data_IF_195821184686
#
_entry.id   IF_195821184686
#
_cell.length_a   1.000
_cell.length_b   1.000
_cell.length_c   1.000
_cell.angle_alpha   90.00
_cell.angle_beta   90.00
_cell.angle_gamma   90.00
#
_symmetry.space_group_name_H-M   'P 1'
#
loop_
_entity.id
_entity.type
_entity.pdbx_description
1 polymer ?
#
# COMPACT_ATOMS: atom_id res chain seq x y z
N UNK A 1 13.53 4.30 -29.66
CA UNK A 1 13.17 5.54 -30.06
C UNK A 1 13.68 5.78 -31.77
N UNK A 2 12.80 6.90 -32.04
CA UNK A 2 13.48 7.47 -33.54
C UNK A 2 13.76 8.70 -33.29
N UNK A 3 14.85 9.54 -33.47
CA UNK A 3 14.94 10.78 -33.72
C UNK A 3 14.72 11.47 -35.18
N UNK A 4 13.93 12.58 -35.25
CA UNK A 4 13.55 13.19 -36.33
C UNK A 4 13.89 14.72 -36.61
N UNK A 5 13.96 15.42 -36.77
CA UNK A 5 13.56 16.66 -36.84
C UNK A 5 13.68 17.11 -35.52
N UNK A 6 14.90 16.75 -34.41
CA UNK A 6 15.19 17.55 -33.53
C UNK A 6 13.91 16.48 -32.12
N UNK A 7 13.07 15.85 -32.59
CA UNK A 7 12.17 15.52 -32.15
C UNK A 7 12.39 14.46 -31.53
N UNK A 8 11.82 13.66 -30.43
CA UNK A 8 11.77 12.04 -30.14
C UNK A 8 10.16 11.59 -30.36
N UNK A 9 10.64 10.36 -31.16
CA UNK A 9 9.33 9.17 -31.16
C UNK A 9 9.27 8.19 -30.63
N UNK A 10 8.27 7.37 -30.00
CA UNK A 10 8.47 5.90 -29.85
C UNK A 10 8.38 4.77 -30.84
N UNK A 11 8.46 3.89 -31.63
CA UNK A 11 7.79 3.18 -31.78
C UNK A 11 8.19 1.90 -31.48
N UNK A 12 7.29 0.56 -31.82
CA UNK A 12 6.99 -0.75 -31.17
C UNK A 12 8.61 -1.19 -30.41
N UNK A 13 8.46 -1.59 -29.53
CA UNK A 13 10.29 -2.06 -29.24
C UNK A 13 10.87 -3.68 -30.49
N UNK A 14 10.02 -4.88 -30.51
CA UNK A 14 10.19 -5.23 -31.70
C UNK A 14 10.68 -5.13 -32.62
N UNK A 15 10.76 -3.68 -33.00
CA UNK A 15 11.70 -2.93 -34.51
C UNK A 15 13.39 -2.44 -33.58
N UNK A 16 13.23 -2.99 -32.39
CA UNK A 16 14.81 -2.35 -31.86
C UNK A 16 15.98 -3.03 -32.96
N UNK A 17 16.70 -1.81 -33.22
CA UNK A 17 18.05 -2.51 -34.46
C UNK A 17 17.51 -2.55 -35.69
N UNK A 18 16.11 -2.06 -36.27
CA UNK A 18 16.23 -2.42 -37.66
C UNK A 18 15.64 -0.78 -38.07
N UNK A 19 15.80 -0.61 -39.36
CA UNK A 19 16.13 0.33 -40.31
C UNK A 19 14.05 0.81 -40.30
N UNK A 20 14.05 1.91 -40.03
CA UNK A 20 12.48 3.02 -40.17
C UNK A 20 12.91 3.45 -41.39
N UNK A 21 11.38 4.24 -41.96
CA UNK A 21 11.49 5.34 -43.02
C UNK A 21 10.51 6.10 -41.95
N UNK A 22 10.94 7.26 -42.22
CA UNK A 22 10.24 8.71 -41.43
C UNK A 22 9.34 9.74 -42.55
N UNK A 23 7.88 10.07 -42.49
CA UNK A 23 7.95 11.00 -42.86
C UNK A 23 6.60 12.06 -42.27
N UNK A 24 6.53 12.95 -43.09
CA UNK A 24 5.91 14.06 -42.42
C UNK A 24 4.88 14.28 -43.51
N UNK A 25 3.38 14.54 -42.87
CA UNK A 25 2.03 14.46 -43.55
C UNK A 25 1.15 15.38 -42.77
N UNK A 26 0.56 16.24 -43.68
CA UNK A 26 -0.23 17.61 -42.90
C UNK A 26 0.51 18.42 -42.73
N UNK A 27 -0.23 19.53 -42.69
CA UNK A 27 0.49 21.08 -42.01
C UNK A 27 -0.51 21.62 -40.38
N UNK A 28 0.90 22.31 -40.17
CA UNK A 28 0.40 22.83 -38.95
C UNK A 28 -0.26 22.25 -38.08
N UNK A 29 -1.32 22.22 -37.17
CA UNK A 29 -1.52 21.02 -36.00
C UNK A 29 -1.84 20.26 -36.33
N UNK A 30 -1.98 19.53 -37.82
CA UNK A 30 -2.52 18.74 -38.49
C UNK A 30 -1.46 17.76 -38.77
N UNK A 31 -0.45 18.16 -38.72
CA UNK A 31 1.33 17.69 -38.93
C UNK A 31 1.17 16.23 -38.01
N UNK A 32 1.58 15.48 -38.59
CA UNK A 32 2.04 13.68 -38.53
C UNK A 32 2.93 13.31 -38.89
N UNK A 33 3.81 12.80 -37.71
CA UNK A 33 5.27 11.88 -37.90
C UNK A 33 4.48 10.73 -38.07
N UNK A 34 4.68 10.12 -39.44
CA UNK A 34 4.60 8.69 -39.75
C UNK A 34 5.84 7.97 -40.35
N UNK A 35 5.62 6.92 -39.32
CA UNK A 35 7.08 5.94 -39.06
C UNK A 35 6.41 4.93 -39.63
N UNK A 36 7.25 4.17 -40.52
CA UNK A 36 6.85 2.94 -41.25
C UNK A 36 8.17 2.09 -41.55
N UNK A 37 7.83 0.72 -41.09
CA UNK A 37 9.38 -0.18 -41.22
C UNK A 37 8.92 -1.03 -42.52
N UNK A 38 9.83 -1.56 -42.78
CA UNK A 38 9.77 -2.57 -43.69
C UNK A 38 9.58 -3.81 -43.24
N UNK A 39 8.69 -4.67 -43.58
CA UNK A 39 8.20 -6.47 -42.81
C UNK A 39 8.46 -7.40 -43.83
N UNK A 40 8.01 -8.41 -43.45
CA UNK A 40 8.04 -9.37 -44.78
C UNK A 40 7.37 -9.68 -45.79
N UNK A 41 5.85 -8.93 -45.39
CA UNK A 41 4.98 -8.76 -45.91
C UNK A 41 4.70 -7.32 -46.77
N UNK A 42 5.67 -6.31 -46.81
CA UNK A 42 5.83 -5.46 -47.44
C UNK A 42 6.08 -3.54 -46.44
N UNK A 43 5.85 -2.41 -46.67
CA UNK A 43 6.09 -1.58 -45.88
C UNK A 43 4.69 -1.37 -45.24
N UNK A 44 4.67 -1.59 -43.55
CA UNK A 44 3.70 -1.04 -42.91
C UNK A 44 4.20 -0.02 -41.98
N UNK A 45 3.04 0.81 -41.88
CA UNK A 45 2.80 2.09 -40.68
C UNK A 45 2.91 1.85 -39.21
N UNK A 46 3.80 1.92 -38.64
CA UNK A 46 4.18 0.77 -37.22
C UNK A 46 4.36 2.25 -35.81
N UNK A 47 3.86 3.69 -36.54
CA UNK A 47 3.87 4.55 -35.62
C UNK A 47 3.50 5.94 -36.24
N UNK A 48 2.37 6.70 -35.30
CA UNK A 48 1.87 7.78 -35.89
C UNK A 48 2.02 8.88 -35.19
N UNK A 49 2.34 9.80 -34.68
CA UNK A 49 2.38 11.03 -33.85
C UNK A 49 2.06 12.22 -34.65
N UNK A 50 1.48 13.14 -33.26
CA UNK A 50 1.74 14.50 -33.93
C UNK A 50 3.27 14.90 -33.67
N UNK A 51 3.49 16.37 -34.00
CA UNK A 51 5.32 16.85 -33.95
C UNK A 51 5.63 17.19 -32.82
N UNK A 52 6.82 16.17 -32.17
CA UNK A 52 7.56 16.37 -31.19
C UNK A 52 8.18 17.67 -30.51
N UNK A 53 8.04 18.54 -29.37
CA UNK A 53 8.96 19.73 -29.05
C UNK A 53 10.03 19.20 -28.47
N UNK A 54 11.56 20.17 -28.52
CA UNK A 54 12.35 19.79 -27.58
C UNK A 54 11.81 19.43 -26.39
N UNK A 55 12.13 18.66 -25.57
CA UNK A 55 11.87 18.04 -24.13
C UNK A 55 10.68 17.71 -23.88
N UNK A 56 9.60 17.80 -24.93
CA UNK A 56 8.37 16.82 -25.26
C UNK A 56 8.41 15.98 -26.32
N UNK A 57 8.70 14.45 -25.90
CA UNK A 57 8.79 13.31 -26.74
C UNK A 57 7.69 13.13 -27.14
N UNK A 58 7.26 12.41 -28.01
CA UNK A 58 6.34 11.60 -27.92
C UNK A 58 5.82 9.71 -27.96
N UNK A 59 5.41 9.71 -26.67
CA UNK A 59 5.67 7.95 -26.51
C UNK A 59 4.49 7.87 -26.35
N UNK A 60 3.70 7.09 -26.63
CA UNK A 60 3.03 6.13 -26.63
C UNK A 60 3.19 4.74 -26.03
N UNK A 61 2.89 4.32 -25.05
CA UNK A 61 3.18 3.26 -23.81
C UNK A 61 2.78 1.97 -24.91
N UNK A 62 1.81 1.84 -25.41
CA UNK A 62 1.57 0.31 -26.61
C UNK A 62 2.66 -0.03 -27.15
N UNK A 63 3.72 0.62 -27.28
CA UNK A 63 4.83 0.61 -28.36
C UNK A 63 6.01 -0.61 -27.09
N UNK A 64 5.44 -0.20 -25.53
CA UNK A 64 6.36 -0.96 -24.86
C UNK A 64 5.57 -1.49 -23.90
N UNK A 65 4.72 -2.91 -24.40
CA UNK A 65 4.23 -3.51 -23.62
C UNK A 65 4.96 -4.20 -22.90
N UNK A 66 4.64 -3.66 -21.09
CA UNK A 66 5.47 -4.42 -20.51
C UNK A 66 4.35 -5.39 -19.88
N UNK A 67 5.31 -6.92 -19.88
CA UNK A 67 4.68 -7.83 -19.21
C UNK A 67 4.22 -7.54 -17.55
N UNK A 68 3.11 -7.92 -17.08
CA UNK A 68 2.56 -8.20 -15.77
C UNK A 68 2.89 -7.24 -14.81
N UNK A 69 4.36 -6.82 -14.97
CA UNK A 69 5.22 -6.11 -13.12
C UNK A 69 5.03 -4.91 -13.40
N UNK A 70 4.01 -4.05 -13.78
CA UNK A 70 4.33 -2.05 -13.98
C UNK A 70 4.73 -2.02 -12.69
N UNK A 71 5.60 -1.73 -12.13
CA UNK A 71 6.20 -0.89 -11.45
C UNK A 71 5.01 0.32 -11.11
N UNK A 72 4.06 0.49 -10.34
CA UNK A 72 3.31 1.13 -10.08
C UNK A 72 3.90 2.69 -9.41
N UNK A 73 4.34 3.86 -10.10
CA UNK A 73 5.23 4.68 -9.00
C UNK A 73 4.59 5.08 -7.64
N UNK A 74 5.49 4.59 -6.83
CA UNK A 74 5.23 5.20 -5.46
C UNK A 74 4.62 3.36 -4.65
N UNK A 75 4.96 2.40 -5.72
CA UNK A 75 3.94 0.94 -5.18
C UNK A 75 5.74 0.08 -5.45
N UNK A 76 6.85 0.23 -4.15
CA UNK A 76 7.73 -0.38 -4.17
C UNK A 76 7.64 -1.85 -3.04
N UNK A 77 8.27 -2.50 -3.89
CA UNK A 77 8.15 -4.29 -3.26
C UNK A 77 9.76 -3.66 -1.97
N UNK A 78 8.78 -3.92 -0.62
CA UNK A 78 9.54 -3.91 0.16
C UNK A 78 11.20 -4.91 0.10
N UNK A 79 12.30 -4.94 -0.22
CA UNK A 79 13.33 -5.54 -0.21
C UNK A 79 14.78 -5.48 0.58
N UNK A 80 15.23 -6.42 1.37
CA UNK A 80 15.99 -6.26 2.42
C UNK A 80 17.34 -5.73 1.45
N UNK A 81 18.19 -4.95 1.84
CA UNK A 81 19.52 -4.52 1.62
C UNK A 81 20.64 -4.46 2.40
N UNK A 82 20.21 -4.98 3.81
CA UNK A 82 21.09 -5.31 4.90
C UNK A 82 20.99 -6.62 5.66
N UNK A 83 21.68 -6.86 6.17
CA UNK A 83 21.25 -8.35 7.41
C UNK A 83 20.17 -7.98 8.46
N UNK A 84 20.28 -6.34 9.12
CA UNK A 84 18.91 -5.94 10.09
C UNK A 84 17.80 -5.75 9.41
N UNK A 85 17.73 -5.28 8.38
CA UNK A 85 16.44 -5.31 7.46
C UNK A 85 16.21 -6.84 7.19
N UNK A 86 16.72 -7.67 6.34
CA UNK A 86 16.54 -9.08 6.83
C UNK A 86 16.10 -9.90 7.93
N UNK A 87 16.24 -9.41 8.56
CA UNK A 87 16.30 -9.78 10.40
C UNK A 87 14.87 -9.49 10.85
N UNK A 88 14.35 -8.30 10.43
CA UNK A 88 13.57 -7.73 10.73
C UNK A 88 12.20 -7.88 9.55
N UNK A 89 12.18 -7.97 8.15
CA UNK A 89 11.49 -8.12 7.44
C UNK A 89 11.04 -9.89 7.48
N UNK A 90 12.18 -10.96 8.18
CA UNK A 90 11.47 -12.20 8.70
C UNK A 90 10.74 -12.28 9.83
N UNK A 91 10.32 -11.13 10.79
CA UNK A 91 9.55 -11.24 11.73
C UNK A 91 8.09 -11.59 11.38
N UNK A 92 7.63 -11.07 10.23
CA UNK A 92 6.05 -11.38 9.39
C UNK A 92 5.75 -10.13 8.46
N UNK A 93 4.18 -10.70 8.27
CA UNK A 93 3.74 -9.68 7.83
C UNK A 93 3.33 -8.16 7.78
N UNK A 94 3.01 -8.09 9.72
CA UNK A 94 3.05 -6.51 10.37
C UNK A 94 4.14 -5.95 9.62
N UNK A 95 5.69 -6.60 9.78
CA UNK A 95 6.60 -6.12 9.67
C UNK A 95 6.93 -5.30 8.37
N UNK A 96 6.79 -5.78 7.14
CA UNK A 96 6.09 -5.19 5.70
C UNK A 96 5.24 -4.15 5.50
N UNK A 97 3.97 -4.48 6.73
CA UNK A 97 3.63 -3.59 6.66
C UNK A 97 3.98 -1.93 7.38
N UNK A 98 4.77 -2.24 8.17
CA UNK A 98 5.10 -1.18 9.21
C UNK A 98 6.38 -0.63 8.32
N UNK A 99 7.17 -0.85 7.44
CA UNK A 99 7.90 -0.50 7.02
C UNK A 99 7.89 0.24 5.50
N UNK A 100 7.00 0.16 4.89
CA UNK A 100 6.33 0.75 3.73
C UNK A 100 5.17 2.13 4.36
N UNK A 101 4.63 1.79 5.59
CA UNK A 101 4.04 3.13 6.27
C UNK A 101 5.05 3.98 6.45
N UNK A 102 6.14 3.25 7.35
CA UNK A 102 7.11 4.36 8.13
C UNK A 102 7.62 5.29 6.78
N UNK A 103 7.96 4.35 5.96
CA UNK A 103 8.65 5.26 5.01
C UNK A 103 7.70 6.42 4.00
N UNK A 104 6.43 5.86 3.65
CA UNK A 104 5.58 6.98 3.31
C UNK A 104 5.57 7.80 4.33
N UNK A 105 5.93 7.71 5.38
CA UNK A 105 5.49 8.73 6.63
C UNK A 105 7.07 9.71 6.97
N UNK A 106 7.67 9.10 5.97
CA UNK A 106 9.46 10.35 6.50
C UNK A 106 9.75 9.71 7.57
N UNK A 107 9.75 8.72 8.60
CA UNK A 107 10.04 8.43 9.44
C UNK A 107 11.30 8.14 9.76
N UNK A 108 12.43 8.90 10.34
CA UNK A 108 13.61 9.03 11.01
C UNK A 108 14.21 8.02 11.59
N UNK A 109 15.25 7.69 11.51
CA UNK A 109 16.24 6.27 12.30
C UNK A 109 15.42 5.44 12.11
N UNK A 110 14.83 4.91 11.15
CA UNK A 110 14.20 3.93 11.15
C UNK A 110 15.07 2.08 11.07
N UNK A 111 16.61 2.33 10.45
CA UNK A 111 17.65 1.44 11.30
C UNK A 111 17.61 0.60 12.96
N UNK A 112 17.45 1.85 13.57
CA UNK A 112 17.54 1.55 15.13
C UNK A 112 16.30 1.42 15.55
N UNK A 113 15.10 2.01 14.81
CA UNK A 113 13.51 1.25 15.20
C UNK A 113 13.57 -0.70 14.66
N UNK A 114 13.77 -0.75 13.91
CA UNK A 114 14.21 -2.17 13.08
C UNK A 114 14.79 -3.09 13.97
N UNK A 115 15.95 -2.65 14.37
CA UNK A 115 16.79 -2.80 15.64
C UNK A 115 15.93 -3.53 16.53
N UNK A 116 15.59 -2.59 17.10
CA UNK A 116 14.94 -2.22 18.37
C UNK A 116 13.55 -3.63 18.55
N UNK A 117 12.96 -3.19 17.19
CA UNK A 117 11.93 -4.51 17.37
C UNK A 117 12.34 -6.00 17.11
N UNK A 118 13.50 -5.94 16.51
CA UNK A 118 14.15 -7.55 16.14
C UNK A 118 14.57 -7.83 17.13
N UNK A 119 14.79 -6.96 18.12
CA UNK A 119 15.94 -7.24 19.94
C UNK A 119 14.51 -7.66 20.64
N UNK A 120 13.25 -7.17 20.67
CA UNK A 120 11.89 -7.23 21.49
C UNK A 120 11.43 -8.75 20.75
N UNK A 121 11.48 -9.02 19.54
CA UNK A 121 10.66 -10.40 18.62
C UNK A 121 11.66 -11.48 19.40
N UNK A 122 12.77 -11.31 19.64
CA UNK A 122 13.66 -12.36 20.19
C UNK A 122 13.21 -12.49 22.22
N UNK A 123 12.64 -11.73 22.67
CA UNK A 123 12.07 -11.63 24.27
C UNK A 123 10.94 -12.18 24.24
N UNK A 124 9.88 -11.72 23.36
CA UNK A 124 8.54 -11.96 23.63
C UNK A 124 8.01 -12.86 22.57
N UNK A 125 8.87 -13.21 21.21
CA UNK A 125 8.26 -14.40 20.69
C UNK A 125 8.05 -13.05 18.90
N UNK A 126 7.80 -13.84 17.99
CA UNK A 126 8.16 -13.32 16.67
C UNK A 126 6.42 -12.60 16.36
N UNK A 127 5.42 -13.65 16.61
CA UNK A 127 4.47 -13.51 15.92
C UNK A 127 3.63 -12.54 17.06
N UNK A 128 3.81 -12.16 18.34
CA UNK A 128 3.70 -11.09 19.18
C UNK A 128 4.03 -9.96 18.48
N UNK A 129 5.32 -9.98 18.14
CA UNK A 129 5.62 -8.46 18.02
C UNK A 129 5.52 -7.74 15.97
N UNK A 130 5.20 -9.03 15.35
CA UNK A 130 4.64 -9.21 14.10
C UNK A 130 3.21 -8.06 14.15
N UNK A 131 2.36 -8.67 15.16
CA UNK A 131 1.17 -8.16 15.35
C UNK A 131 0.92 -6.50 16.07
N UNK A 132 1.67 -6.34 16.67
CA UNK A 132 2.34 -4.99 17.38
C UNK A 132 2.63 -4.45 15.62
N UNK A 133 3.73 -4.66 15.46
CA UNK A 133 4.42 -3.96 13.65
C UNK A 133 2.98 -3.67 13.12
N UNK A 134 2.02 -4.44 12.80
CA UNK A 134 0.78 -3.94 11.72
C UNK A 134 -0.19 -3.08 12.41
N UNK A 135 -0.42 -3.27 14.02
CA UNK A 135 -1.35 -2.56 14.51
C UNK A 135 -0.58 -0.85 14.63
N UNK A 136 0.74 -1.17 14.89
CA UNK A 136 1.65 0.23 14.52
C UNK A 136 1.62 1.13 13.69
N UNK A 137 1.34 0.40 12.17
CA UNK A 137 1.11 1.00 10.81
C UNK A 137 0.53 0.94 10.66
N UNK A 138 -0.86 0.61 11.13
CA UNK A 138 -2.21 1.18 10.71
C UNK A 138 -2.30 2.17 11.55
N UNK A 139 -2.32 2.58 12.62
CA UNK A 139 -2.64 3.55 13.13
C UNK A 139 -1.13 4.65 13.52
N UNK A 140 -0.36 4.67 12.46
CA UNK A 140 0.75 5.39 11.80
C UNK A 140 1.99 5.93 12.29
N UNK A 141 2.07 4.80 13.92
CA UNK A 141 2.95 4.62 15.14
C UNK A 141 4.76 4.30 14.74
N UNK A 142 5.31 5.21 14.54
CA UNK A 142 6.36 4.80 14.06
C UNK A 142 7.84 5.33 15.09
N UNK A 143 6.90 5.96 15.87
CA UNK A 143 7.94 6.83 17.42
C UNK A 143 8.76 5.53 17.98
N UNK A 144 9.86 6.27 18.64
CA UNK A 144 10.96 5.20 19.60
C UNK A 144 10.25 4.90 20.68
N UNK A 145 10.21 3.39 20.79
CA UNK A 145 9.60 2.77 21.53
C UNK A 145 8.04 2.45 21.61
N UNK A 146 7.36 2.77 20.09
CA UNK A 146 6.21 2.49 20.40
C UNK A 146 5.97 1.02 20.23
N UNK A 147 6.57 0.20 19.53
CA UNK A 147 6.02 -0.81 19.35
C UNK A 147 6.27 -1.67 21.14
N UNK A 148 6.98 -1.22 22.05
CA UNK A 148 7.15 -1.26 23.32
C UNK A 148 6.28 -1.07 23.82
N UNK A 149 5.72 0.33 23.81
CA UNK A 149 4.34 0.97 24.11
C UNK A 149 3.16 0.16 23.90
N UNK A 150 3.00 -0.78 22.83
CA UNK A 150 1.75 -1.37 22.94
C UNK A 150 2.13 -2.69 22.71
N UNK A 151 2.76 -3.62 22.76
CA UNK A 151 3.48 -4.51 23.87
C UNK A 151 2.83 -4.86 25.06
N UNK A 152 3.32 -3.46 26.15
CA UNK A 152 3.23 -3.44 27.22
C UNK A 152 1.47 -3.37 27.61
N UNK A 153 0.96 -2.32 26.72
CA UNK A 153 -0.80 -1.95 26.74
C UNK A 153 -1.10 -2.89 26.84
N UNK A 154 -0.94 -4.37 25.61
CA UNK A 154 -1.68 -5.87 25.17
C UNK A 154 -1.41 -6.48 26.91
N UNK A 155 -0.26 -6.48 27.33
CA UNK A 155 0.00 -6.67 28.79
C UNK A 155 -1.14 -6.96 29.72
N UNK A 156 -0.90 -5.23 29.58
CA UNK A 156 -2.19 -4.91 30.93
C UNK A 156 -3.42 -4.99 30.53
N UNK A 157 -3.79 -5.35 28.86
CA UNK A 157 -5.28 -5.18 29.20
C UNK A 157 -5.91 -7.03 28.87
N UNK A 158 -4.71 -8.16 28.75
CA UNK A 158 -5.10 -9.36 29.43
C UNK A 158 -5.41 -9.46 31.02
N UNK A 159 -4.95 -8.60 31.53
CA UNK A 159 -5.65 -8.70 33.36
C UNK A 159 -7.29 -8.01 33.18
N UNK A 160 -7.75 -7.54 32.15
CA UNK A 160 -9.15 -6.51 32.23
C UNK A 160 -9.75 -7.87 31.65
N UNK A 161 -10.34 -8.47 32.61
CA UNK A 161 -11.59 -9.44 32.60
C UNK A 161 -12.74 -8.83 32.88
N UNK A 162 -13.67 -8.62 32.09
CA UNK A 162 -14.60 -8.24 31.95
C UNK A 162 -15.58 -9.08 32.29
N UNK A 163 -16.43 -8.77 33.39
CA UNK A 163 -17.40 -10.26 33.77
C UNK A 163 -18.49 -9.64 33.48
N UNK A 164 -18.94 -10.74 32.99
CA UNK A 164 -20.43 -10.69 32.30
C UNK A 164 -21.29 -10.75 33.64
N UNK A 165 -22.77 -10.23 33.26
CA UNK A 165 -24.19 -10.10 34.35
C UNK A 165 -24.03 -11.53 35.20
N UNK A 166 -23.62 -12.55 34.57
CA UNK A 166 -23.59 -14.12 35.26
C UNK A 166 -22.43 -14.34 35.94
N UNK A 167 -21.52 -13.16 35.47
CA UNK A 167 -20.47 -13.77 36.57
C UNK A 167 -20.05 -12.44 37.55
N UNK A 168 -21.01 -11.24 37.47
CA UNK A 168 -20.50 -10.22 38.52
C UNK A 168 -21.14 -10.39 39.85
N UNK A 169 -20.90 -10.55 40.92
CA UNK A 169 -21.28 -10.10 42.38
C UNK A 169 -21.48 -8.56 42.46
N UNK A 170 -21.57 -7.66 41.28
CA UNK A 170 -22.79 -6.97 41.62
C UNK A 170 -24.04 -6.96 41.13
N UNK A 171 -25.00 -6.90 42.08
CA UNK A 171 -26.59 -7.10 41.80
C UNK A 171 -26.65 -5.92 40.65
N UNK A 172 -27.44 -6.66 39.54
CA UNK A 172 -28.10 -6.01 38.46
C UNK A 172 -28.50 -4.98 38.27
N UNK A 173 -29.34 -3.79 38.05
CA UNK A 173 -30.39 -3.21 38.26
C UNK A 173 -31.76 -3.30 37.70
N UNK A 174 -31.88 -4.53 37.02
CA UNK A 174 -33.21 -5.61 36.94
C UNK A 174 -33.84 -5.84 38.12
N UNK A 175 -33.11 -6.13 39.67
CA UNK A 175 -34.29 -5.83 40.25
C UNK A 175 -35.32 -4.13 40.68
N UNK A 176 -34.30 -3.50 40.21
CA UNK A 176 -35.45 -1.83 39.96
C UNK A 176 -36.33 -1.67 39.16
N UNK A 177 -35.89 -2.43 37.68
CA UNK A 177 -37.48 -2.45 37.03
C UNK A 177 -38.22 -2.64 37.48
N UNK A 178 -38.28 -3.91 38.43
CA UNK A 178 -39.80 -4.43 39.23
C UNK A 178 -40.31 -3.36 40.18
N UNK A 179 -39.73 -2.53 40.55
CA UNK A 179 -40.10 -1.72 41.61
C UNK A 179 -40.65 -0.49 40.91
N UNK A 180 -40.59 0.18 39.63
CA UNK A 180 -41.11 0.52 38.77
C UNK A 180 -42.54 0.62 37.57
N UNK A 181 -42.41 -1.05 37.95
CA UNK A 181 -43.87 -1.66 37.30
C UNK A 181 -45.23 -0.94 38.29
N UNK A 182 -45.87 0.03 37.97
CA UNK A 182 -46.79 0.25 39.38
C UNK A 182 -47.63 -1.27 38.83
N UNK A 183 -48.35 -1.30 40.55
CA UNK A 183 -49.42 -2.62 41.11
C UNK A 183 -50.62 -1.52 40.24
N UNK A 184 -51.45 -2.39 39.20
CA UNK A 184 -52.23 -2.28 39.03
C UNK A 184 -53.07 -3.45 40.07
N UNK A 185 -53.63 -2.42 41.27
CA UNK A 185 -54.38 -2.98 41.68
C UNK A 185 -55.95 -2.73 41.27
N UNK A 186 -56.33 -4.36 40.79
CA UNK A 186 -57.78 -4.12 40.16
C UNK A 186 -58.46 -4.27 41.55
N UNK A 187 -59.59 -3.28 41.72
CA UNK A 187 -60.50 -2.88 42.48
C UNK A 187 -61.93 -3.73 42.37
N UNK A 188 -62.43 -4.51 43.53
CA UNK A 188 -63.39 -5.34 43.28
C UNK A 188 -64.15 -5.74 44.67
N UNK A 189 -65.23 -4.53 44.46
CA UNK A 189 -66.27 -4.98 45.58
C UNK A 189 -66.23 -4.71 46.88
N UNK A 190 -66.97 -4.53 47.32
CA UNK A 190 -68.34 -4.61 47.66
C UNK A 190 -68.91 -3.27 49.24
N UNK A 191 -70.30 -2.51 48.82
CA UNK A 191 -71.49 -2.77 48.80
C UNK A 191 -72.37 -1.72 48.61
#
# INVERSE_FOLDING_TARGET
>A
MVAFESGQYSVPHALLGSEVFVRVHGVAEAEQIIIVAAGRDGVREVARHGRARPGSPKIDDEHFPTDATQKVPGVYAVTANSPDEEAFLMIGHGAHEWLREAAAAGTSRMRQKMGQAVALSRLHGRERVDEVLGTAAAYGRFGTGDVASLLAHRVADQGSRSAGEDASLAQGTVGWQAMSSPSTTADGGEL
#
